data_IF_767332128878
#
_entry.id   IF_767332128878
#
_cell.length_a   1.000
_cell.length_b   1.000
_cell.length_c   1.000
_cell.angle_alpha   90.00
_cell.angle_beta   90.00
_cell.angle_gamma   90.00
#
_symmetry.space_group_name_H-M   'P 1'
#
loop_
_entity.id
_entity.type
_entity.pdbx_description
1 polymer ?
#
# COMPACT_ATOMS: atom_id res chain seq x y z
N UNK A 1 5.97 16.84 -16.88
CA UNK A 1 6.12 17.25 -14.95
C UNK A 1 4.55 16.68 -14.73
N UNK A 2 4.77 15.34 -14.00
CA UNK A 2 3.36 14.17 -13.65
C UNK A 2 3.88 14.23 -12.10
N UNK A 3 3.08 14.30 -11.07
CA UNK A 3 3.03 14.34 -9.72
C UNK A 3 1.75 12.88 -9.43
N UNK A 4 2.58 12.04 -8.97
CA UNK A 4 1.94 10.91 -8.66
C UNK A 4 1.55 10.81 -7.35
N UNK A 5 0.31 11.20 -6.60
CA UNK A 5 -0.33 10.76 -5.42
C UNK A 5 -0.84 8.97 -5.33
N UNK A 6 0.46 8.22 -3.99
CA UNK A 6 -0.50 7.02 -3.78
C UNK A 6 -0.89 7.42 -2.34
N UNK A 7 -2.20 6.95 -1.78
CA UNK A 7 -2.95 6.49 -0.40
C UNK A 7 -3.13 5.19 0.18
N UNK A 8 -2.35 4.92 1.05
CA UNK A 8 -2.91 3.90 1.83
C UNK A 8 -3.45 3.67 3.33
N UNK A 9 -4.38 3.14 3.34
CA UNK A 9 -4.89 2.81 5.19
C UNK A 9 -5.09 1.28 5.19
N UNK A 10 -3.67 0.82 4.91
CA UNK A 10 -3.89 -0.82 5.48
C UNK A 10 -3.52 -0.59 6.89
N UNK A 11 -4.36 -1.65 7.69
CA UNK A 11 -4.11 -2.15 9.49
C UNK A 11 -3.64 -0.95 10.44
N UNK A 12 -2.50 -0.69 10.42
CA UNK A 12 -1.92 0.09 11.43
C UNK A 12 -0.95 1.38 11.09
N UNK A 13 -1.11 1.83 10.17
CA UNK A 13 -0.50 3.02 9.29
C UNK A 13 -1.26 3.45 8.24
N UNK A 14 -1.34 4.83 8.43
CA UNK A 14 -2.12 6.05 7.37
C UNK A 14 -0.94 6.81 6.60
N UNK A 15 -1.02 6.17 5.62
CA UNK A 15 -0.28 6.63 4.29
C UNK A 15 0.03 7.50 3.34
N UNK A 16 0.51 8.57 3.10
CA UNK A 16 0.35 8.79 1.61
C UNK A 16 2.02 9.08 1.31
N UNK A 17 2.34 9.30 -0.30
CA UNK A 17 3.36 9.69 -0.78
C UNK A 17 3.11 9.87 -2.02
N UNK A 18 3.87 10.77 -2.52
CA UNK A 18 4.46 11.35 -4.01
C UNK A 18 5.02 11.34 -4.32
N UNK A 19 5.08 11.01 -5.99
CA UNK A 19 6.58 10.63 -6.40
C UNK A 19 6.16 11.92 -7.81
N UNK A 20 7.29 12.87 -8.13
CA UNK A 20 7.91 13.55 -9.00
C UNK A 20 8.96 12.90 -10.36
N UNK A 21 8.15 12.95 -11.57
CA UNK A 21 8.48 12.29 -13.03
C UNK A 21 9.95 12.82 -13.14
N UNK A 22 9.60 13.77 -12.68
CA UNK A 22 11.14 15.03 -13.81
C UNK A 22 12.26 14.90 -12.60
N UNK A 23 12.16 15.04 -11.23
CA UNK A 23 13.12 15.05 -10.25
C UNK A 23 13.25 13.84 -9.96
N UNK A 24 12.46 12.68 -10.54
CA UNK A 24 12.46 11.27 -9.46
C UNK A 24 12.54 11.63 -7.78
N UNK A 25 11.74 12.55 -7.08
CA UNK A 25 12.08 13.05 -5.63
C UNK A 25 10.84 11.99 -5.61
N UNK A 26 10.77 11.66 -4.14
CA UNK A 26 9.56 10.75 -3.55
C UNK A 26 9.50 11.29 -2.33
N UNK A 27 8.74 12.05 -2.33
CA UNK A 27 8.07 12.62 0.00
C UNK A 27 7.09 11.12 -0.01
N UNK A 28 6.96 11.38 1.39
CA UNK A 28 5.84 10.58 1.84
C UNK A 28 5.51 11.11 3.31
N UNK A 29 4.56 10.90 4.08
CA UNK A 29 4.05 10.81 5.09
C UNK A 29 3.35 9.58 5.93
N UNK A 30 3.29 9.62 7.07
CA UNK A 30 2.83 8.34 7.53
C UNK A 30 2.77 8.44 9.12
N UNK A 31 1.79 8.35 9.52
CA UNK A 31 1.14 8.27 10.70
C UNK A 31 0.59 6.86 11.48
N UNK A 32 1.25 6.11 12.73
CA UNK A 32 0.88 5.15 13.26
C UNK A 32 -0.56 5.24 13.44
N UNK A 33 -1.06 4.62 13.90
CA UNK A 33 -2.38 4.33 14.54
C UNK A 33 -2.07 3.56 15.99
N UNK A 34 -2.84 4.62 16.80
CA UNK A 34 -2.58 4.34 18.26
C UNK A 34 -3.23 2.53 19.12
N UNK A 35 -2.41 2.06 19.25
CA UNK A 35 -2.79 0.88 19.85
C UNK A 35 -2.17 0.94 20.93
N UNK A 36 -3.66 0.60 21.65
CA UNK A 36 -3.52 0.16 23.34
C UNK A 36 -2.34 -0.58 23.48
N UNK A 37 -1.93 -0.31 24.93
CA UNK A 37 -0.74 -0.84 25.95
C UNK A 37 -1.23 -2.54 26.29
N UNK A 38 -0.62 -3.51 25.27
CA UNK A 38 -1.61 -4.77 26.16
C UNK A 38 -2.98 -5.75 24.95
N UNK A 39 -3.28 -5.13 24.07
CA UNK A 39 -3.64 -5.46 23.04
C UNK A 39 -2.71 -6.19 21.55
N UNK A 40 -3.32 -7.18 21.05
CA UNK A 40 -2.40 -8.15 20.00
C UNK A 40 -2.79 -7.25 18.75
N UNK A 41 -3.54 -6.52 18.75
CA UNK A 41 -4.34 -5.93 17.44
C UNK A 41 -5.20 -5.11 17.37
N UNK A 42 -5.87 -4.11 16.20
CA UNK A 42 -6.81 -3.10 16.24
C UNK A 42 -7.79 -4.08 15.57
N UNK A 43 -9.26 -3.15 15.78
CA UNK A 43 -10.21 -3.76 15.54
C UNK A 43 -10.52 -2.91 14.29
N UNK A 44 -11.17 -3.18 13.23
CA UNK A 44 -11.34 -2.89 12.27
C UNK A 44 -12.19 -1.41 12.29
N UNK A 45 -12.86 -1.57 12.95
CA UNK A 45 -14.08 -0.44 13.17
C UNK A 45 -12.95 1.06 14.11
N UNK A 46 -11.89 0.72 14.69
CA UNK A 46 -10.98 1.32 15.38
C UNK A 46 -10.02 2.09 14.51
N UNK A 47 -9.52 0.75 13.45
CA UNK A 47 -8.70 1.20 12.21
C UNK A 47 -9.81 2.32 11.28
N UNK A 48 -10.24 2.13 10.75
CA UNK A 48 -11.64 3.34 9.85
C UNK A 48 -11.64 4.52 10.49
N UNK A 49 -12.20 4.57 12.49
CA UNK A 49 -11.73 5.71 13.07
C UNK A 49 -11.09 6.61 13.15
N UNK A 50 -9.43 6.20 13.26
CA UNK A 50 -8.39 6.29 13.41
C UNK A 50 -8.07 6.65 11.62
N UNK A 51 -7.57 6.24 11.07
CA UNK A 51 -7.57 6.37 9.72
C UNK A 51 -8.32 7.80 9.23
N UNK A 52 -9.33 8.01 9.47
CA UNK A 52 -10.54 8.99 9.16
C UNK A 52 -9.97 9.94 9.36
N UNK A 53 -9.97 10.36 11.14
CA UNK A 53 -9.00 11.47 11.91
C UNK A 53 -7.18 11.72 11.21
N UNK A 54 -6.88 10.66 11.00
CA UNK A 54 -5.64 11.35 10.59
C UNK A 54 -5.18 10.92 9.01
N UNK A 55 -5.83 11.08 7.94
CA UNK A 55 -5.97 11.47 6.71
C UNK A 55 -5.60 12.46 6.04
N UNK A 56 -6.62 12.80 6.49
CA UNK A 56 -6.23 14.55 6.13
C UNK A 56 -5.14 15.04 6.02
N UNK A 57 -4.36 15.14 7.35
CA UNK A 57 -3.01 15.44 7.71
C UNK A 57 -1.79 15.18 7.16
N UNK A 58 -1.83 13.26 6.51
CA UNK A 58 -0.82 12.90 5.86
C UNK A 58 -0.99 13.38 3.98
N UNK A 59 -2.29 13.65 3.92
CA UNK A 59 -2.24 14.05 2.51
C UNK A 59 -2.31 15.33 2.04
N UNK A 60 -2.86 16.05 3.10
CA UNK A 60 -2.69 17.77 2.89
C UNK A 60 -0.62 17.98 3.18
N UNK A 61 -0.06 17.24 4.10
CA UNK A 61 1.64 17.02 4.01
C UNK A 61 2.23 16.82 2.56
N UNK A 62 1.77 15.75 1.87
CA UNK A 62 2.39 15.73 1.29
C UNK A 62 1.80 16.78 -0.52
N UNK A 63 0.11 16.95 -0.64
CA UNK A 63 -0.03 17.84 -1.40
C UNK A 63 1.19 19.28 -1.27
N UNK A 64 1.21 20.05 -0.05
CA UNK A 64 1.88 21.08 0.69
C UNK A 64 3.32 20.45 -0.09
N UNK A 65 3.70 19.76 0.06
CA UNK A 65 5.10 19.72 -0.74
C UNK A 65 5.59 19.14 -1.77
N UNK A 66 4.74 18.51 -2.25
CA UNK A 66 4.72 18.24 -3.95
C UNK A 66 3.46 19.04 -4.76
N UNK A 67 2.66 19.55 -4.28
CA UNK A 67 1.70 20.32 -5.43
C UNK A 67 0.54 19.40 -5.53
N UNK A 68 -0.36 20.10 -6.66
CA UNK A 68 -1.28 19.01 -7.06
C UNK A 68 -1.21 17.89 -7.60
N UNK A 69 -1.47 16.60 -7.43
CA UNK A 69 -1.38 15.40 -8.12
C UNK A 69 -1.95 15.20 -9.63
N UNK A 70 -1.04 15.29 -10.17
CA UNK A 70 -2.31 14.73 -11.96
C UNK A 70 -2.67 12.90 -12.24
N UNK A 71 -2.28 11.96 -11.14
CA UNK A 71 -2.50 10.73 -11.13
C UNK A 71 -2.91 10.72 -9.37
N UNK A 72 -3.73 10.03 -9.22
CA UNK A 72 -4.27 9.19 -7.84
C UNK A 72 -4.17 7.95 -7.78
N UNK A 73 -3.53 6.80 -7.26
CA UNK A 73 -3.50 5.41 -6.59
C UNK A 73 -3.63 5.27 -4.88
N UNK A 74 -4.56 4.47 -5.47
CA UNK A 74 -5.46 3.78 -3.49
C UNK A 74 -4.82 2.64 -3.21
N UNK A 75 -4.96 1.85 -2.44
CA UNK A 75 -4.95 0.29 -2.04
C UNK A 75 -6.70 0.38 -1.66
N UNK A 76 -7.06 -1.01 -2.32
CA UNK A 76 -8.66 -0.84 -2.49
C UNK A 76 -8.86 -2.50 -0.86
N UNK A 77 -7.92 -2.92 -1.31
CA UNK A 77 -8.11 -4.47 -0.34
C UNK A 77 -6.42 -4.63 0.02
N UNK A 78 -6.71 -6.08 0.98
CA UNK A 78 -5.13 -6.30 1.10
C UNK A 78 -4.40 -6.90 0.11
N UNK A 79 -5.48 -8.04 -1.27
CA UNK A 79 -4.66 -8.46 -2.52
C UNK A 79 -5.81 -8.59 -3.34
N UNK A 80 -5.36 -8.67 -4.62
CA UNK A 80 -6.64 -9.06 -5.65
C UNK A 80 -7.11 -10.61 -5.47
N UNK A 81 -7.94 -10.80 -4.79
CA UNK A 81 -8.37 -12.42 -4.55
C UNK A 81 -10.13 -12.19 -3.90
N UNK A 82 -10.75 -12.93 -4.25
CA UNK A 82 -12.00 -13.06 -4.06
C UNK A 82 -12.46 -13.01 -2.47
N UNK A 83 -12.92 -12.07 -1.52
CA UNK A 83 -13.05 -12.31 -0.55
C UNK A 83 -11.43 -11.78 0.67
N UNK A 84 -10.99 -11.26 -0.05
CA UNK A 84 -10.19 -10.23 0.51
C UNK A 84 -10.46 -8.83 0.94
N UNK A 85 -10.88 -8.50 1.38
CA UNK A 85 -12.18 -7.37 2.16
C UNK A 85 -11.54 -7.20 3.74
N UNK A 86 -11.33 -5.55 3.64
CA UNK A 86 -10.56 -4.76 4.96
C UNK A 86 -11.50 -3.38 5.60
N UNK A 87 -12.42 -3.39 6.05
CA UNK A 87 -13.42 -1.89 6.20
C UNK A 87 -11.98 -1.15 5.92
N UNK A 88 -10.93 -1.08 6.63
CA UNK A 88 -9.89 -0.08 6.42
C UNK A 88 -9.41 0.78 5.57
N UNK A 89 -9.29 -0.28 4.29
CA UNK A 89 -8.90 0.61 3.08
C UNK A 89 -9.94 1.34 2.15
N UNK A 90 -11.46 0.90 2.90
CA UNK A 90 -12.53 2.11 2.48
C UNK A 90 -12.22 3.90 2.90
N UNK A 91 -11.83 3.77 4.12
CA UNK A 91 -11.64 5.59 4.12
C UNK A 91 -10.41 6.11 3.13
N UNK A 92 -8.64 5.16 2.98
CA UNK A 92 -7.98 5.60 1.48
C UNK A 92 -8.43 5.94 0.20
N UNK A 93 -9.42 5.02 0.13
CA UNK A 93 -10.34 4.61 -1.53
C UNK A 93 -10.98 6.00 -1.57
N UNK A 94 -12.22 6.04 -0.64
CA UNK A 94 -12.90 7.02 -0.60
C UNK A 94 -12.53 8.22 -0.78
N UNK A 95 -11.83 8.59 -0.05
CA UNK A 95 -10.26 9.56 -0.32
C UNK A 95 -10.34 9.80 -1.65
N UNK A 96 -9.10 9.00 -1.89
CA UNK A 96 -8.97 9.30 -2.94
C UNK A 96 -9.80 9.64 -4.69
N UNK A 97 -11.11 8.67 -4.53
CA UNK A 97 -12.22 9.11 -5.05
C UNK A 97 -12.85 10.33 -5.05
N UNK A 98 -13.06 10.44 -4.35
CA UNK A 98 -13.19 12.60 -3.69
C UNK A 98 -12.39 13.32 -4.29
N UNK A 99 -11.11 13.10 -3.93
CA UNK A 99 -9.85 13.86 -4.72
C UNK A 99 -9.41 13.03 -5.89
N UNK A 100 -10.01 12.68 -6.98
CA UNK A 100 -9.81 12.27 -8.22
C UNK A 100 -10.72 13.33 -8.84
N UNK A 101 -12.00 13.12 -8.45
CA UNK A 101 -13.34 13.74 -8.64
C UNK A 101 -13.31 15.00 -8.54
N UNK A 102 -13.08 15.35 -7.48
CA UNK A 102 -12.60 17.22 -7.43
C UNK A 102 -11.48 17.46 -8.04
N UNK A 103 -10.33 16.86 -8.63
CA UNK A 103 -9.41 17.57 -9.29
C UNK A 103 -9.34 17.59 -10.65
N UNK A 104 -10.12 16.54 -10.93
CA UNK A 104 -10.60 15.89 -12.04
C UNK A 104 -9.30 15.25 -13.06
N UNK A 105 -8.18 14.43 -12.25
CA UNK A 105 -7.65 13.55 -12.41
C UNK A 105 -7.68 12.15 -12.19
N UNK A 106 -6.96 10.85 -13.04
CA UNK A 106 -7.65 9.84 -13.14
C UNK A 106 -7.17 8.99 -11.66
N UNK A 107 -7.74 8.17 -11.15
CA UNK A 107 -7.71 7.74 -10.13
C UNK A 107 -7.22 5.94 -10.64
N UNK A 108 -6.50 5.35 -9.87
CA UNK A 108 -5.78 3.94 -9.97
C UNK A 108 -6.38 2.96 -8.86
N UNK A 109 -6.65 2.04 -8.75
CA UNK A 109 -6.92 1.10 -7.87
C UNK A 109 -5.88 0.25 -7.49
N UNK A 110 -5.44 -0.87 -6.76
CA UNK A 110 -4.31 -1.20 -6.42
C UNK A 110 -4.37 -2.08 -5.20
N UNK A 111 -4.29 -3.51 -5.20
CA UNK A 111 -4.10 -4.12 -3.77
C UNK A 111 -2.98 -3.88 -2.96
N UNK A 112 -2.96 -3.71 -1.82
CA UNK A 112 -1.73 -3.50 -0.98
C UNK A 112 -0.55 -4.30 -1.01
N UNK A 113 -0.93 -5.52 -1.10
CA UNK A 113 0.26 -6.71 -1.60
C UNK A 113 0.63 -6.25 -2.85
N UNK A 114 -0.11 -5.40 -4.19
CA UNK A 114 0.81 -4.96 -5.83
C UNK A 114 1.91 -3.96 -5.14
N UNK A 115 1.30 -2.63 -4.52
CA UNK A 115 1.61 -2.13 -3.74
C UNK A 115 3.02 -2.23 -2.97
N UNK A 116 3.22 -3.45 -2.37
CA UNK A 116 4.73 -3.95 -1.75
C UNK A 116 5.37 -3.81 -3.08
N UNK A 117 5.24 -4.78 -3.23
CA UNK A 117 5.52 -5.57 -4.78
C UNK A 117 6.06 -4.41 -5.45
N UNK A 118 5.50 -3.73 -5.77
CA UNK A 118 6.00 -2.32 -6.71
C UNK A 118 6.85 -1.34 -5.94
N UNK A 119 6.68 -1.10 -4.70
CA UNK A 119 7.81 -0.75 -4.25
C UNK A 119 9.32 -1.65 -3.80
N UNK A 120 9.10 -2.41 -3.58
CA UNK A 120 10.51 -3.22 -3.75
C UNK A 120 11.06 -3.30 -5.11
N UNK A 121 10.10 -3.43 -6.31
CA UNK A 121 10.66 -3.35 -7.61
C UNK A 121 11.47 -1.95 -7.60
N UNK A 122 10.56 -0.94 -7.53
CA UNK A 122 11.17 0.34 -7.55
C UNK A 122 12.87 0.47 -6.62
N UNK A 123 12.72 0.27 -5.43
CA UNK A 123 13.87 0.28 -4.60
C UNK A 123 15.16 -0.38 -4.75
N UNK A 124 14.68 -1.28 -5.47
CA UNK A 124 15.58 -2.18 -5.98
C UNK A 124 16.65 -1.79 -7.30
N UNK A 125 15.52 -0.96 -8.15
CA UNK A 125 16.45 -0.21 -9.08
C UNK A 125 15.42 -0.98 -10.27
N UNK A 126 15.45 -2.25 -10.76
CA UNK A 126 15.18 -3.32 -11.15
C UNK A 126 13.92 -3.49 -12.16
N UNK A 127 13.45 -1.93 -12.15
CA UNK A 127 11.73 -1.70 -13.00
C UNK A 127 11.60 -2.55 -14.34
N UNK A 128 12.28 -2.90 -15.15
CA UNK A 128 12.25 -4.04 -16.00
C UNK A 128 11.55 -5.45 -15.44
N UNK A 129 11.36 -5.64 -14.29
CA UNK A 129 11.05 -6.63 -13.64
C UNK A 129 9.01 -6.58 -13.82
N UNK A 130 8.95 -4.80 -14.12
CA UNK A 130 7.10 -5.08 -14.24
C UNK A 130 7.33 -5.45 -15.77
N UNK A 131 7.56 -5.58 -16.50
CA UNK A 131 7.36 -6.17 -17.85
C UNK A 131 7.74 -7.93 -17.99
N UNK A 132 7.86 -8.41 -17.29
CA UNK A 132 8.63 -9.94 -16.81
C UNK A 132 8.22 -10.59 -15.70
N UNK A 133 8.14 -11.92 -16.08
CA UNK A 133 7.59 -13.04 -14.94
C UNK A 133 8.52 -12.98 -13.76
N UNK A 134 8.55 -12.95 -12.42
CA UNK A 134 9.17 -13.37 -11.39
C UNK A 134 9.00 -13.90 -10.22
N UNK A 135 9.78 -13.99 -9.48
CA UNK A 135 8.98 -14.33 -7.70
C UNK A 135 9.54 -13.47 -7.17
N UNK A 136 8.93 -13.62 -5.91
CA UNK A 136 8.65 -12.55 -4.97
C UNK A 136 8.36 -12.87 -4.05
N UNK A 137 8.62 -12.80 -2.47
CA UNK A 137 9.11 -13.15 -1.31
C UNK A 137 8.11 -12.00 -0.52
N UNK A 138 6.86 -12.67 0.24
CA UNK A 138 6.52 -11.75 1.23
C UNK A 138 6.57 -12.15 2.70
N UNK A 139 7.68 -11.48 3.63
CA UNK A 139 8.24 -12.06 4.35
C UNK A 139 7.72 -10.94 5.16
N UNK A 140 7.05 -11.58 6.70
CA UNK A 140 7.03 -10.94 7.59
C UNK A 140 6.42 -11.27 9.15
N UNK A 141 6.07 -10.67 9.94
CA UNK A 141 5.67 -11.39 11.25
C UNK A 141 4.17 -12.22 11.48
N UNK A 142 3.47 -11.81 10.56
CA UNK A 142 2.48 -12.30 9.78
C UNK A 142 2.33 -13.29 8.49
N UNK A 143 2.92 -13.05 7.76
CA UNK A 143 3.13 -13.70 6.38
C UNK A 143 4.38 -14.14 6.18
N UNK A 144 4.53 -15.38 5.30
CA UNK A 144 5.45 -16.22 4.73
C UNK A 144 5.17 -16.60 3.43
N UNK A 145 4.90 -15.91 2.67
CA UNK A 145 4.87 -16.47 1.10
C UNK A 145 5.52 -16.34 -0.15
N UNK A 146 5.80 -17.11 -0.92
CA UNK A 146 6.15 -16.93 -2.45
C UNK A 146 5.24 -16.54 -2.82
N UNK A 147 5.22 -15.68 -3.82
CA UNK A 147 4.31 -14.87 -5.06
C UNK A 147 5.04 -14.95 -6.29
N UNK A 148 4.19 -15.86 -7.25
CA UNK A 148 4.34 -15.34 -8.61
C UNK A 148 3.67 -13.91 -9.43
N UNK A 149 4.78 -13.24 -9.73
CA UNK A 149 3.90 -11.91 -9.83
C UNK A 149 4.19 -12.18 -11.18
N UNK A 150 3.30 -11.63 -12.36
CA UNK A 150 3.08 -11.10 -13.59
C UNK A 150 2.57 -9.65 -14.13
N UNK A 151 2.77 -9.33 -15.22
CA UNK A 151 2.66 -7.87 -15.81
C UNK A 151 1.32 -8.71 -16.43
N UNK A 152 0.29 -6.88 -16.09
CA UNK A 152 -0.93 -7.29 -16.16
C UNK A 152 -1.63 -6.20 -16.86
N UNK A 153 -2.17 -5.72 -17.80
CA UNK A 153 -2.45 -4.83 -18.91
C UNK A 153 -3.75 -3.51 -17.87
N UNK A 154 -3.78 -4.36 -16.99
CA UNK A 154 -5.17 -3.66 -16.18
C UNK A 154 -4.81 -3.48 -14.72
N UNK A 155 -3.90 -4.35 -13.87
CA UNK A 155 -4.04 -4.26 -12.64
C UNK A 155 -2.40 -4.04 -12.20
N UNK A 156 -1.72 -3.23 -13.34
CA UNK A 156 -0.55 -3.38 -13.32
C UNK A 156 0.33 -4.92 -13.41
N UNK A 157 0.05 -5.39 -12.36
CA UNK A 157 0.77 -6.78 -11.53
C UNK A 157 -0.52 -7.53 -11.14
N UNK A 158 -0.64 -8.94 -11.58
CA UNK A 158 -1.30 -10.21 -11.39
C UNK A 158 0.06 -11.13 -10.48
N UNK A 159 -0.65 -11.00 -9.20
CA UNK A 159 0.22 -11.78 -8.11
C UNK A 159 -0.73 -13.16 -7.44
N UNK A 160 -0.18 -14.53 -7.97
CA UNK A 160 -0.75 -15.63 -7.78
C UNK A 160 0.63 -16.04 -6.35
N UNK A 161 0.01 -16.52 -5.35
CA UNK A 161 0.79 -17.17 -4.65
C UNK A 161 0.72 -18.70 -4.82
N UNK A 162 2.20 -18.99 -4.81
CA UNK A 162 2.65 -20.16 -4.92
C UNK A 162 2.86 -21.08 -4.15
N UNK A 163 3.44 -20.62 -2.99
CA UNK A 163 3.66 -21.07 -1.67
C UNK A 163 3.77 -20.30 -0.06
N UNK A 164 3.36 -20.82 0.57
CA UNK A 164 3.19 -20.15 2.01
C UNK A 164 4.04 -21.22 2.58
N UNK A 165 4.26 -21.15 4.50
CA UNK A 165 4.70 -21.56 5.14
C UNK A 165 3.65 -22.42 6.39
N UNK A 166 3.43 -23.09 6.38
CA UNK A 166 2.75 -24.39 7.10
C UNK A 166 2.83 -24.20 8.38
N UNK A 167 3.86 -23.30 9.43
CA UNK A 167 3.67 -23.08 10.55
C UNK A 167 4.04 -22.16 11.27
N UNK A 168 5.52 -21.70 11.28
CA UNK A 168 6.11 -20.11 11.69
C UNK A 168 6.40 -19.48 10.53
N UNK A 169 5.57 -18.22 11.00
CA UNK A 169 6.35 -16.94 9.69
C UNK A 169 7.88 -16.71 10.44
N UNK A 170 8.65 -16.31 9.14
CA UNK A 170 9.92 -15.91 9.37
C UNK A 170 10.24 -14.62 10.32
N UNK A 171 9.35 -14.08 10.76
CA UNK A 171 9.41 -12.59 10.86
C UNK A 171 8.70 -13.04 12.52
N UNK A 172 8.52 -14.06 12.94
CA UNK A 172 8.68 -14.22 14.17
C UNK A 172 9.69 -15.32 14.70
N UNK A 173 10.04 -16.18 13.55
CA UNK A 173 11.11 -17.02 13.55
C UNK A 173 12.21 -16.04 13.84
N UNK A 174 12.42 -14.67 13.36
CA UNK A 174 13.74 -14.38 14.25
C UNK A 174 12.96 -13.44 15.59
N UNK A 175 11.75 -12.93 15.59
CA UNK A 175 11.97 -12.54 16.91
C UNK A 175 11.97 -13.49 18.41
N UNK A 176 11.82 -14.84 17.74
CA UNK A 176 12.42 -15.86 18.75
C UNK A 176 13.97 -16.14 19.06
N UNK A 177 14.67 -15.99 18.59
CA UNK A 177 16.16 -16.47 18.29
C UNK A 177 16.79 -15.10 18.65
N UNK A 178 15.95 -14.14 18.46
CA UNK A 178 16.91 -12.58 18.84
C UNK A 178 16.10 -11.90 20.12
#
# INVERSE_FOLDING_TARGET
MAVYLGIDTSNYTTSAAAFDDVSGCVFQKKMLLPVKSGERGLRQSDAVFHHTQQLWQVVSAVIDECGKPDFIGASYAPRDAEGSYMPCFTVGLNTAKCLSSALGVPLYEFSHQAGHVAAAVYSSGHVELFDREFIAFHVSGGTTEALLVRPDEEKLLNIDIIGRTLDLNAGQAVDRVG
#
